data_IF_758017294744
#
_entry.id   IF_758017294744
#
_cell.length_a   1.000
_cell.length_b   1.000
_cell.length_c   1.000
_cell.angle_alpha   90.00
_cell.angle_beta   90.00
_cell.angle_gamma   90.00
#
_symmetry.space_group_name_H-M   'P 1'
#
loop_
_entity.id
_entity.type
_entity.pdbx_description
1 polymer ?
#
# COMPACT_ATOMS: atom_id res chain seq x y z
N UNK A 1 21.16 -7.62 -11.15
CA UNK A 1 20.57 -6.82 -9.75
C UNK A 1 19.06 -7.22 -9.94
N UNK A 2 18.20 -8.45 -8.75
CA UNK A 2 17.12 -8.07 -9.00
C UNK A 2 16.09 -7.08 -8.70
N UNK A 3 15.02 -7.04 -9.59
CA UNK A 3 13.96 -6.29 -10.19
C UNK A 3 13.33 -5.66 -9.16
N UNK A 4 13.82 -4.26 -8.64
CA UNK A 4 13.06 -3.63 -7.45
C UNK A 4 11.61 -3.07 -7.81
N UNK A 5 10.86 -3.31 -6.89
CA UNK A 5 9.17 -1.94 -6.42
C UNK A 5 9.36 -1.83 -5.81
N UNK A 6 8.79 -0.58 -5.99
CA UNK A 6 8.05 0.72 -5.12
C UNK A 6 6.65 0.41 -4.47
N UNK A 7 6.81 0.20 -3.47
CA UNK A 7 5.66 -0.12 -2.56
C UNK A 7 5.19 1.19 -1.69
N UNK A 8 3.85 1.94 -1.97
CA UNK A 8 3.45 2.66 -1.36
C UNK A 8 2.33 2.40 -0.32
N UNK A 9 2.75 2.40 1.26
CA UNK A 9 2.65 1.80 2.58
C UNK A 9 1.24 3.17 2.82
N UNK A 10 0.04 2.54 2.39
CA UNK A 10 -1.11 3.38 3.22
C UNK A 10 -1.76 2.76 4.39
N UNK A 11 -2.02 3.60 5.37
CA UNK A 11 -2.58 3.68 6.09
C UNK A 11 -2.46 5.11 7.75
N UNK A 12 -2.69 4.33 9.06
CA UNK A 12 -2.78 5.18 9.68
C UNK A 12 -1.75 5.77 10.21
N UNK A 13 -1.52 6.67 10.29
CA UNK A 13 0.00 7.42 10.64
C UNK A 13 0.42 8.50 11.98
N UNK A 14 -0.88 8.16 12.98
CA UNK A 14 -1.18 10.11 13.22
C UNK A 14 -0.77 9.04 15.14
N UNK A 15 -0.18 8.49 15.42
CA UNK A 15 -0.34 7.87 16.72
C UNK A 15 1.10 7.22 16.66
N UNK A 16 1.80 7.25 17.72
CA UNK A 16 2.82 6.57 18.45
C UNK A 16 2.83 4.92 18.27
N UNK A 17 1.86 4.27 18.11
CA UNK A 17 1.69 2.88 17.35
C UNK A 17 1.92 2.61 15.58
N UNK A 18 1.05 3.73 15.23
CA UNK A 18 0.71 3.51 13.86
C UNK A 18 2.48 4.06 13.74
N UNK A 19 3.05 4.84 13.91
CA UNK A 19 4.11 5.49 13.40
C UNK A 19 5.09 4.67 13.48
N UNK A 20 5.15 3.72 14.79
CA UNK A 20 6.09 2.85 15.12
C UNK A 20 6.05 1.61 14.67
N UNK A 21 4.94 1.10 14.32
CA UNK A 21 4.31 -0.20 13.44
C UNK A 21 4.48 -0.01 12.39
N UNK A 22 4.46 1.20 11.35
CA UNK A 22 4.69 0.94 9.68
C UNK A 22 6.41 1.18 9.85
N UNK A 23 6.66 2.07 10.35
CA UNK A 23 8.37 1.36 10.34
C UNK A 23 8.56 0.14 10.50
N UNK A 24 8.36 -0.72 11.88
CA UNK A 24 9.10 -1.98 11.81
C UNK A 24 8.64 -3.22 10.50
N UNK A 25 7.14 -2.65 10.40
CA UNK A 25 6.94 -3.46 9.09
C UNK A 25 7.09 -3.19 7.78
N UNK A 26 7.51 -1.96 7.46
CA UNK A 26 8.56 -1.60 6.54
C UNK A 26 9.70 -2.12 6.05
N UNK A 27 10.24 -1.93 7.44
CA UNK A 27 11.80 -2.44 7.27
C UNK A 27 11.97 -4.15 7.70
N UNK A 28 10.55 -4.59 7.72
CA UNK A 28 11.07 -6.52 7.78
C UNK A 28 10.43 -6.50 6.36
N UNK A 29 9.80 -6.48 5.58
CA UNK A 29 9.23 -6.31 4.49
C UNK A 29 10.34 -5.81 3.22
N UNK A 30 11.38 -4.83 3.64
CA UNK A 30 12.54 -4.89 2.64
C UNK A 30 13.31 -6.24 2.90
N UNK A 31 13.96 -6.20 4.27
CA UNK A 31 15.06 -7.50 4.91
C UNK A 31 14.51 -8.58 4.48
N UNK A 32 13.38 -9.01 4.58
CA UNK A 32 12.50 -10.57 4.23
C UNK A 32 12.46 -10.75 2.34
N UNK A 33 12.64 -9.29 2.03
CA UNK A 33 12.43 -9.08 0.69
C UNK A 33 13.90 -9.29 0.12
N UNK A 34 14.92 -9.28 0.76
CA UNK A 34 16.18 -8.77 0.36
C UNK A 34 16.18 -7.48 -0.88
N UNK A 35 15.78 -6.45 -0.58
CA UNK A 35 15.73 -5.25 -0.98
C UNK A 35 14.32 -4.84 -2.11
N UNK A 36 13.91 -6.29 -2.56
CA UNK A 36 12.90 -6.58 -3.49
C UNK A 36 11.93 -5.83 -3.75
N UNK A 37 11.09 -5.19 -2.38
CA UNK A 37 10.18 -4.56 -1.95
C UNK A 37 10.53 -3.76 -1.35
N UNK A 38 10.47 -2.25 -1.82
CA UNK A 38 10.90 -1.13 -0.91
C UNK A 38 9.99 -0.28 -1.15
N UNK A 39 9.78 -0.19 0.74
CA UNK A 39 8.38 0.95 1.08
C UNK A 39 8.54 1.96 0.67
N UNK A 40 7.69 3.11 0.60
CA UNK A 40 7.56 4.45 1.10
C UNK A 40 6.72 4.37 1.79
N UNK A 41 6.51 4.94 2.75
CA UNK A 41 5.83 5.29 4.27
C UNK A 41 5.96 7.34 4.16
N UNK A 42 4.30 7.37 4.01
CA UNK A 42 4.04 8.54 3.51
C UNK A 42 4.55 9.55 5.26
N UNK A 43 4.70 9.03 6.14
CA UNK A 43 5.27 9.88 7.61
C UNK A 43 6.50 9.78 7.43
N UNK A 44 7.45 9.58 6.10
CA UNK A 44 9.11 9.69 6.62
C UNK A 44 9.29 10.95 4.91
N UNK A 45 7.78 11.33 4.61
CA UNK A 45 7.74 12.20 3.61
C UNK A 45 7.42 13.69 3.60
N UNK A 46 6.82 13.72 5.47
CA UNK A 46 6.59 14.79 5.84
C UNK A 46 7.29 15.82 5.32
N UNK A 47 6.92 16.77 4.76
CA UNK A 47 7.72 18.55 4.67
C UNK A 47 6.92 19.37 5.66
N UNK A 48 7.67 19.83 6.10
CA UNK A 48 7.52 21.45 7.29
C UNK A 48 6.30 22.27 6.60
N UNK A 49 5.50 22.06 5.36
CA UNK A 49 4.74 23.10 4.66
C UNK A 49 3.76 23.21 5.27
N UNK A 50 3.09 24.34 6.01
CA UNK A 50 1.94 24.41 6.29
C UNK A 50 0.52 24.47 5.33
N UNK A 51 0.54 23.88 4.30
CA UNK A 51 -0.27 23.49 3.30
C UNK A 51 -1.40 22.59 3.14
N UNK A 52 -2.55 21.81 3.71
CA UNK A 52 -2.79 20.89 2.76
C UNK A 52 -3.30 20.21 1.90
N UNK A 53 -3.16 20.97 0.72
CA UNK A 53 -2.69 20.33 -0.98
C UNK A 53 -1.02 20.06 -1.08
N UNK A 54 -0.44 20.78 -0.83
CA UNK A 54 0.92 20.15 -0.93
C UNK A 54 0.82 18.82 -0.39
N UNK A 55 0.49 18.48 0.99
CA UNK A 55 0.64 16.89 1.75
C UNK A 55 -0.25 15.75 0.87
N UNK A 56 -1.45 16.09 0.20
CA UNK A 56 -2.27 15.35 -0.62
C UNK A 56 -1.62 15.54 -1.95
N UNK A 57 -0.91 16.37 -2.30
CA UNK A 57 -0.38 16.17 -3.78
C UNK A 57 0.87 15.22 -3.55
N UNK A 58 1.74 15.40 -2.47
CA UNK A 58 2.61 14.59 -2.60
C UNK A 58 2.58 13.04 -2.40
N UNK A 59 1.44 13.02 -1.10
CA UNK A 59 0.80 11.68 -1.26
C UNK A 59 0.45 10.77 -2.53
N UNK A 60 -0.37 11.12 -2.99
CA UNK A 60 -0.85 10.46 -4.59
C UNK A 60 0.02 10.84 -5.68
N UNK A 61 1.00 11.68 -5.67
CA UNK A 61 2.23 11.78 -6.51
C UNK A 61 3.00 9.79 -6.10
N UNK A 62 3.24 10.13 -4.58
CA UNK A 62 3.90 8.54 -4.40
C UNK A 62 3.28 6.91 -4.82
N UNK A 63 1.70 7.29 -4.68
CA UNK A 63 0.87 6.53 -5.18
C UNK A 63 1.05 6.66 -6.82
N UNK A 64 0.81 7.17 -7.53
CA UNK A 64 1.38 7.29 -8.93
C UNK A 64 2.67 7.04 -9.34
N UNK A 65 3.67 6.98 -8.65
CA UNK A 65 5.33 6.31 -9.02
C UNK A 65 4.93 5.00 -8.45
N UNK A 66 4.07 4.23 -7.04
CA UNK A 66 4.28 3.13 -6.79
C UNK A 66 3.70 2.00 -7.99
N UNK A 67 4.90 0.82 -7.66
CA UNK A 67 4.72 -0.29 -8.50
C UNK A 67 3.25 -1.02 -7.80
N UNK A 68 3.20 -1.31 -6.39
CA UNK A 68 2.66 -2.03 -5.48
C UNK A 68 1.97 -0.83 -4.67
N UNK A 69 0.90 -1.26 -3.99
CA UNK A 69 0.12 -0.42 -2.89
C UNK A 69 -0.13 -1.50 -1.52
N UNK A 70 0.44 -1.33 -0.23
CA UNK A 70 0.17 -1.66 0.71
C UNK A 70 -1.27 -1.11 1.43
N UNK A 71 -1.88 -1.31 1.92
CA UNK A 71 -3.05 -0.83 3.19
C UNK A 71 -3.07 -1.37 3.98
N UNK A 72 -3.31 -0.30 5.14
CA UNK A 72 -3.48 -0.89 6.08
C UNK A 72 -5.15 -0.61 6.63
N UNK A 73 -5.81 -1.53 6.59
CA UNK A 73 -7.54 -1.48 7.00
C UNK A 73 -8.22 -1.63 7.84
N UNK A 74 -7.32 -1.07 9.36
CA UNK A 74 -7.50 -1.53 10.42
C UNK A 74 -8.43 -0.65 11.29
N UNK A 75 -9.13 -0.92 12.29
CA UNK A 75 -9.98 -0.03 13.01
C UNK A 75 -11.38 -0.27 12.93
N UNK A 76 -12.59 0.14 13.73
CA UNK A 76 -13.74 0.32 13.10
C UNK A 76 -14.19 0.51 11.89
N UNK A 77 -13.74 1.74 11.60
CA UNK A 77 -14.00 2.97 10.74
C UNK A 77 -12.53 2.92 10.07
N UNK A 78 -12.57 2.52 8.74
CA UNK A 78 -11.39 2.83 7.93
C UNK A 78 -10.91 4.47 8.09
N UNK A 79 -9.48 4.53 7.93
CA UNK A 79 -8.89 5.90 7.63
C UNK A 79 -9.71 6.13 6.21
N UNK A 80 -9.84 7.52 6.35
CA UNK A 80 -10.78 8.16 4.78
C UNK A 80 -9.55 8.52 4.30
N UNK A 81 -8.44 8.91 4.32
CA UNK A 81 -7.37 9.12 3.71
C UNK A 81 -6.59 7.90 2.43
N UNK A 82 -6.80 6.69 3.26
CA UNK A 82 -6.28 5.16 3.13
C UNK A 82 -7.26 4.76 2.34
N UNK A 83 -8.47 5.01 2.13
CA UNK A 83 -9.55 4.93 0.90
C UNK A 83 -9.46 5.63 0.04
N UNK A 84 -9.18 6.71 0.24
CA UNK A 84 -8.84 8.08 -0.81
C UNK A 84 -7.42 7.20 -2.05
N UNK A 85 -6.93 6.65 -0.86
CA UNK A 85 -5.25 6.13 -1.64
C UNK A 85 -5.64 4.88 -2.61
N UNK A 86 -6.48 3.95 -1.92
CA UNK A 86 -6.75 2.56 -2.39
C UNK A 86 -7.57 2.81 -3.80
N UNK A 87 -8.36 3.86 -3.72
CA UNK A 87 -9.73 4.09 -5.07
C UNK A 87 -8.73 4.61 -5.88
N UNK A 88 -7.76 5.49 -5.66
CA UNK A 88 -6.69 6.35 -6.41
C UNK A 88 -5.89 5.28 -6.99
N UNK A 89 -4.92 3.87 -6.36
CA UNK A 89 -4.52 3.16 -6.76
C UNK A 89 -4.88 2.30 -7.64
N UNK A 90 -6.49 2.11 -7.41
CA UNK A 90 -7.20 0.82 -8.28
C UNK A 90 -7.59 1.47 -9.57
N UNK A 91 -7.71 3.24 -9.90
CA UNK A 91 -8.06 3.54 -10.70
C UNK A 91 -6.68 4.25 -11.82
N UNK A 92 -5.61 3.36 -11.07
CA UNK A 92 -4.82 3.67 -12.11
C UNK A 92 -4.20 1.96 -12.30
N UNK A 93 -4.85 1.34 -11.94
CA UNK A 93 -4.40 -0.73 -11.79
C UNK A 93 -3.47 -0.59 -11.11
N UNK A 94 -3.32 -0.36 -10.50
CA UNK A 94 -1.99 -0.69 -9.27
C UNK A 94 -2.64 -1.89 -8.63
N UNK A 95 -1.45 -3.04 -8.55
CA UNK A 95 -1.78 -3.91 -8.11
C UNK A 95 -1.77 -3.76 -6.43
N UNK A 96 -3.00 -4.74 -5.83
CA UNK A 96 -2.90 -3.91 -4.01
C UNK A 96 -3.00 -5.18 -3.52
N UNK A 97 -1.88 -4.87 -2.05
CA UNK A 97 -2.74 -6.19 -0.42
C UNK A 97 -3.43 -4.74 -0.21
N UNK A 98 -4.18 -5.64 0.83
CA UNK A 98 -4.98 -5.30 1.96
C UNK A 98 -4.55 -5.98 3.01
N UNK A 99 -3.94 -4.94 4.42
CA UNK A 99 -3.57 -6.04 5.68
C UNK A 99 -5.04 -5.16 6.73
N UNK A 100 -5.00 -6.35 7.09
CA UNK A 100 -6.53 -6.15 7.98
C UNK A 100 -5.20 -7.30 9.20
N UNK A 101 -4.85 -6.15 10.50
CA UNK A 101 -4.60 -7.22 11.49
C UNK A 101 -5.43 -6.74 13.08
N UNK A 102 -6.49 -5.45 13.03
CA UNK A 102 -7.97 -5.91 13.85
C UNK A 102 -8.64 -7.27 13.48
N UNK A 103 -8.59 -7.55 14.27
CA UNK A 103 -9.49 -9.08 14.21
C UNK A 103 -10.83 -8.87 14.85
N UNK A 104 -11.55 -7.35 14.73
CA UNK A 104 -12.76 -7.58 15.55
C UNK A 104 -13.67 -7.58 13.79
N UNK A 105 -14.72 -7.59 13.90
CA UNK A 105 -15.82 -7.22 12.91
C UNK A 105 -15.56 -5.87 12.52
N UNK A 106 -16.19 -5.83 11.65
CA UNK A 106 -16.44 -4.54 11.34
C UNK A 106 -17.44 -3.75 9.54
N UNK A 107 -18.11 -2.76 9.70
CA UNK A 107 -18.25 -2.57 8.51
C UNK A 107 -20.09 -3.09 8.73
N UNK A 108 -20.66 -3.39 7.50
CA UNK A 108 -21.71 -3.48 6.97
C UNK A 108 -22.27 -4.98 6.00
N UNK A 109 -21.33 -5.64 6.34
CA UNK A 109 -20.69 -7.08 5.78
C UNK A 109 -21.37 -8.25 6.46
N UNK A 110 -22.94 -9.05 6.51
CA UNK A 110 -22.88 -9.82 7.41
C UNK A 110 -22.00 -11.11 7.07
N UNK A 111 -21.33 -11.07 6.23
CA UNK A 111 -20.78 -12.39 5.92
C UNK A 111 -19.69 -12.06 4.77
N UNK A 112 -18.60 -11.01 4.59
CA UNK A 112 -17.70 -10.73 3.99
C UNK A 112 -16.59 -10.15 4.44
N UNK A 113 -15.94 -8.84 4.13
CA UNK A 113 -14.61 -8.63 4.38
C UNK A 113 -15.01 -7.43 5.95
N UNK A 114 -14.16 -7.51 6.55
CA UNK A 114 -14.44 -7.18 8.18
C UNK A 114 -14.39 -4.97 7.82
N UNK A 115 -14.83 -4.86 6.74
CA UNK A 115 -14.91 -3.34 6.50
C UNK A 115 -16.17 -2.71 5.65
N UNK A 116 -16.56 -1.77 5.18
CA UNK A 116 -17.32 -1.58 4.47
C UNK A 116 -17.35 -1.55 2.98
N UNK A 117 -18.58 -2.33 2.40
CA UNK A 117 -18.47 -3.25 1.63
C UNK A 117 -17.78 -2.79 0.16
N UNK A 118 -18.10 -1.04 0.38
CA UNK A 118 -17.78 -0.45 -0.93
C UNK A 118 -15.88 -0.82 -1.26
N UNK A 119 -15.43 -1.28 -0.44
CA UNK A 119 -14.09 -1.23 -0.23
C UNK A 119 -13.63 -2.41 -0.99
N UNK A 120 -14.40 -3.57 -1.17
CA UNK A 120 -14.59 -5.10 -1.28
C UNK A 120 -14.69 -5.41 -2.93
N UNK A 121 -14.09 -6.32 -3.45
CA UNK A 121 -13.98 -6.86 -4.79
C UNK A 121 -12.85 -6.58 -5.87
N UNK A 122 -12.27 -5.53 -5.79
CA UNK A 122 -11.27 -4.53 -6.83
C UNK A 122 -10.61 -5.82 -6.89
N UNK A 123 -10.61 -6.34 -8.55
CA UNK A 123 -9.22 -6.75 -8.91
C UNK A 123 -8.00 -6.66 -8.36
N UNK A 124 -7.38 -7.54 -8.98
CA UNK A 124 -5.70 -7.16 -8.75
C UNK A 124 -5.19 -6.89 -7.41
N UNK A 125 -6.28 -7.61 -5.96
CA UNK A 125 -6.46 -6.97 -4.64
C UNK A 125 -6.68 -8.11 -3.83
N UNK A 126 -5.23 -8.20 -3.27
CA UNK A 126 -5.04 -9.22 -2.08
C UNK A 126 -5.50 -9.03 -0.45
N UNK A 127 -5.94 -9.87 0.09
CA UNK A 127 -6.23 -9.86 1.18
C UNK A 127 -5.96 -10.21 2.42
N UNK A 128 -5.11 -9.80 3.29
CA UNK A 128 -4.58 -10.39 4.59
C UNK A 128 -4.72 -10.06 6.08
N UNK A 129 -6.25 -11.00 6.20
CA UNK A 129 -6.64 -11.38 7.67
C UNK A 129 -6.08 -11.64 8.62
N UNK A 130 -5.49 -11.07 9.67
CA UNK A 130 -4.72 -11.74 11.03
C UNK A 130 -5.64 -11.66 12.38
N UNK A 131 -5.66 -12.15 12.91
CA UNK A 131 -6.01 -12.03 14.55
C UNK A 131 -4.42 -11.20 15.14
N UNK A 132 -3.98 -10.58 15.16
CA UNK A 132 -2.60 -9.50 15.49
C UNK A 132 -2.76 -9.61 17.35
N UNK A 133 -3.77 -10.12 18.21
CA UNK A 133 -3.73 -10.25 19.61
C UNK A 133 -2.98 -12.21 19.67
N UNK A 134 -3.38 -13.13 18.74
CA UNK A 134 -3.41 -14.21 19.01
C UNK A 134 -1.89 -14.30 18.51
N UNK A 135 -1.34 -14.12 16.86
CA UNK A 135 0.30 -13.76 16.58
C UNK A 135 0.99 -13.34 17.86
N UNK A 136 0.59 -12.22 18.51
CA UNK A 136 1.39 -11.40 19.47
C UNK A 136 1.25 -12.43 20.67
N UNK A 137 0.59 -13.18 21.27
CA UNK A 137 0.82 -14.50 22.62
C UNK A 137 1.42 -15.02 22.11
N UNK A 138 1.45 -15.91 20.86
CA UNK A 138 2.23 -16.86 20.36
C UNK A 138 3.58 -16.45 20.20
N UNK A 139 4.34 -15.21 19.72
CA UNK A 139 5.18 -14.56 20.09
C UNK A 139 5.86 -14.16 21.40
N UNK A 140 4.69 -13.62 22.44
CA UNK A 140 5.17 -13.41 23.71
C UNK A 140 5.87 -14.94 24.57
N UNK A 141 5.11 -15.62 24.25
CA UNK A 141 5.03 -16.94 25.29
C UNK A 141 5.98 -17.84 24.88
N UNK A 142 6.80 -17.23 23.97
CA UNK A 142 8.17 -17.99 23.58
C UNK A 142 9.33 -17.34 24.14
N UNK A 143 8.98 -16.12 24.97
CA UNK A 143 10.08 -15.54 25.71
C UNK A 143 11.18 -14.47 24.77
N UNK A 144 12.23 -14.19 25.38
CA UNK A 144 13.61 -13.57 24.89
C UNK A 144 13.54 -12.08 24.71
N UNK A 145 12.71 -11.80 25.26
CA UNK A 145 12.60 -9.89 25.88
C UNK A 145 11.67 -9.39 24.26
N UNK A 146 11.51 -8.11 24.42
CA UNK A 146 11.03 -7.21 23.31
C UNK A 146 11.45 -7.32 22.04
N UNK A 147 12.80 -7.35 21.36
CA UNK A 147 13.31 -7.71 20.48
C UNK A 147 13.06 -9.01 19.67
N UNK A 148 12.77 -10.18 20.74
CA UNK A 148 12.76 -11.39 19.88
C UNK A 148 11.45 -11.26 19.60
N UNK A 149 10.54 -11.02 20.60
CA UNK A 149 8.95 -10.92 20.19
C UNK A 149 8.96 -9.73 18.86
N UNK A 150 9.30 -8.64 18.93
CA UNK A 150 9.10 -7.73 17.41
C UNK A 150 9.29 -9.26 16.18
N UNK A 151 10.66 -9.68 16.53
CA UNK A 151 11.57 -9.82 15.26
C UNK A 151 10.83 -11.36 14.81
N UNK A 152 9.99 -12.40 15.87
CA UNK A 152 9.34 -13.23 14.93
C UNK A 152 7.69 -12.80 14.31
N UNK A 153 7.64 -11.99 15.25
CA UNK A 153 6.23 -11.14 14.98
C UNK A 153 6.18 -10.43 13.46
N UNK A 154 6.90 -9.83 13.26
CA UNK A 154 7.40 -8.90 11.86
C UNK A 154 8.07 -10.06 10.83
N UNK A 155 8.92 -10.73 11.23
CA UNK A 155 9.33 -11.78 10.20
C UNK A 155 8.24 -12.73 9.98
N UNK A 156 7.37 -13.33 10.34
CA UNK A 156 6.13 -13.99 9.84
C UNK A 156 5.08 -13.14 9.03
N UNK A 157 4.62 -11.79 9.46
CA UNK A 157 4.03 -10.74 8.84
C UNK A 157 4.67 -10.45 7.50
N UNK A 158 5.74 -9.51 7.71
CA UNK A 158 6.35 -9.06 6.50
C UNK A 158 6.90 -10.87 5.07
N UNK A 159 6.73 -11.54 5.71
CA UNK A 159 7.04 -13.10 4.97
C UNK A 159 5.84 -13.25 4.17
N UNK A 160 5.03 -13.21 4.87
CA UNK A 160 3.04 -13.03 4.26
C UNK A 160 2.52 -12.02 3.27
N UNK A 161 3.23 -10.78 3.44
CA UNK A 161 2.81 -9.86 2.66
C UNK A 161 3.71 -9.51 1.57
N UNK A 162 4.87 -10.45 1.48
CA UNK A 162 5.58 -10.40 0.36
C UNK A 162 5.42 -12.10 -0.31
N UNK A 163 4.91 -12.88 0.02
CA UNK A 163 4.28 -13.62 -0.72
C UNK A 163 2.83 -13.32 -1.50
N UNK A 164 2.45 -12.01 -0.90
CA UNK A 164 0.99 -11.77 -1.10
C UNK A 164 1.39 -11.00 -2.40
N UNK A 165 2.42 -10.07 -2.22
CA UNK A 165 2.97 -9.24 -3.14
C UNK A 165 3.33 -10.07 -4.76
N UNK A 166 4.23 -11.00 -4.21
CA UNK A 166 4.73 -12.36 -6.04
C UNK A 166 3.22 -12.40 -6.30
N UNK A 167 2.03 -12.72 -5.70
CA UNK A 167 0.93 -13.54 -6.23
C UNK A 167 0.48 -12.19 -6.88
N UNK A 168 -0.30 -10.79 -6.39
CA UNK A 168 -0.82 -9.96 -7.28
C UNK A 168 -0.16 -9.31 -8.18
N UNK A 169 1.09 -9.62 -8.46
CA UNK A 169 1.97 -9.03 -9.41
C UNK A 169 1.49 -10.17 -10.55
N UNK A 170 1.72 -10.96 -10.60
CA UNK A 170 0.99 -12.00 -11.49
C UNK A 170 -0.08 -12.37 -12.13
N UNK A 171 -1.29 -11.37 -11.54
CA UNK A 171 -2.37 -10.75 -11.68
C UNK A 171 -2.43 -10.35 -13.28
N UNK A 172 -3.29 -10.38 -14.14
CA UNK A 172 -3.32 -9.59 -15.42
C UNK A 172 -4.13 -8.10 -15.24
N UNK A 173 -3.58 -7.64 -15.37
CA UNK A 173 -4.12 -6.12 -15.40
C UNK A 173 -5.60 -6.15 -16.25
N UNK A 174 -6.38 -4.78 -15.49
CA UNK A 174 -7.42 -4.59 -16.23
C UNK A 174 -7.30 -3.39 -17.48
N UNK A 175 -6.31 -2.76 -16.91
CA UNK A 175 -6.30 -2.19 -18.54
C UNK A 175 -5.19 -3.05 -19.46
N UNK A 176 -6.04 -3.46 -20.95
CA UNK A 176 -5.49 -4.45 -21.71
C UNK A 176 -4.66 -3.53 -23.10
N UNK A 177 -4.46 -2.13 -22.73
CA UNK A 177 -3.84 -1.70 -24.06
C UNK A 177 -2.89 -0.71 -23.43
N UNK A 178 -1.89 -0.24 -24.03
CA UNK A 178 -1.14 0.91 -23.69
C UNK A 178 -1.77 2.37 -24.08
N UNK A 179 -2.84 2.58 -25.06
CA UNK A 179 -3.68 4.06 -25.09
C UNK A 179 -4.65 4.08 -23.86
N UNK A 180 -5.30 3.37 -23.19
CA UNK A 180 -5.99 3.46 -22.19
C UNK A 180 -5.05 3.28 -20.86
N UNK A 181 -4.02 2.72 -20.64
CA UNK A 181 -2.86 3.13 -19.56
C UNK A 181 -2.67 5.23 -19.37
N UNK A 182 -2.39 4.72 -20.88
CA UNK A 182 -1.85 6.53 -20.94
C UNK A 182 -3.25 7.13 -20.83
N UNK A 183 -3.85 7.04 -21.09
CA UNK A 183 -5.28 8.11 -20.78
C UNK A 183 -5.54 7.95 -19.40
N UNK A 184 -5.58 7.33 -18.78
CA UNK A 184 -6.21 6.68 -17.50
C UNK A 184 -4.76 7.54 -16.59
N UNK A 185 -3.80 7.43 -16.53
CA UNK A 185 -2.50 8.23 -16.29
C UNK A 185 -3.02 10.12 -16.49
N UNK A 186 -3.25 10.03 -17.27
CA UNK A 186 -3.31 11.37 -17.94
C UNK A 186 -4.72 11.80 -17.07
N UNK A 187 -5.21 10.96 -17.03
CA UNK A 187 -6.76 11.89 -16.22
C UNK A 187 -6.67 11.77 -14.77
N UNK A 188 -5.75 10.64 -14.47
CA UNK A 188 -5.41 10.93 -12.81
C UNK A 188 -4.76 11.52 -12.34
N UNK A 189 -3.76 12.40 -13.13
CA UNK A 189 -2.94 13.79 -12.61
C UNK A 189 -3.75 14.75 -12.69
N UNK A 190 -4.74 14.83 -13.24
CA UNK A 190 -5.76 16.50 -13.67
C UNK A 190 -7.07 16.27 -12.47
N UNK A 191 -7.23 15.20 -12.55
CA UNK A 191 -8.56 14.37 -11.48
C UNK A 191 -8.18 15.63 -10.29
N UNK A 192 -7.51 15.74 -9.44
CA UNK A 192 -7.28 16.06 -8.43
C UNK A 192 -6.74 17.51 -8.32
N UNK A 193 -6.76 18.13 -9.38
CA UNK A 193 -6.76 19.75 -9.80
C UNK A 193 -5.80 19.92 -8.59
N UNK A 194 -5.66 21.70 -8.67
CA UNK A 194 -4.48 22.16 -7.28
C UNK A 194 -3.15 22.04 -7.85
N UNK A 195 -3.11 22.17 -8.88
CA UNK A 195 -1.24 22.17 -9.53
C UNK A 195 -1.20 20.37 -9.52
N UNK A 196 -1.83 19.50 -9.16
CA UNK A 196 -1.04 17.60 -9.31
C UNK A 196 -0.74 17.40 -10.44
N UNK A 197 -1.33 18.38 -11.76
CA UNK A 197 -0.80 17.82 -12.98
C UNK A 197 0.61 18.32 -13.44
N UNK A 198 1.01 19.75 -12.55
CA UNK A 198 2.26 20.24 -12.82
C UNK A 198 3.72 19.43 -11.69
N UNK A 199 3.48 18.54 -11.52
CA UNK A 199 3.97 17.48 -10.61
C UNK A 199 4.30 16.42 -11.18
N UNK A 200 4.25 16.08 -12.92
CA UNK A 200 4.90 15.45 -13.62
C UNK A 200 4.51 15.78 -15.20
N UNK A 201 5.62 16.09 -15.52
CA UNK A 201 6.15 15.97 -16.72
C UNK A 201 5.46 15.23 -17.87
N UNK A 202 5.32 15.37 -19.24
CA UNK A 202 5.13 14.73 -20.11
C UNK A 202 6.11 12.83 -20.47
N UNK A 203 7.40 13.83 -20.31
CA UNK A 203 8.47 12.30 -20.41
C UNK A 203 8.37 12.14 -19.21
N UNK A 204 8.56 12.63 -17.97
CA UNK A 204 8.60 11.57 -16.58
C UNK A 204 7.00 10.73 -16.80
N UNK A 205 6.49 11.09 -17.18
CA UNK A 205 4.95 10.25 -16.97
C UNK A 205 4.97 9.21 -18.02
N UNK A 206 5.89 9.43 -19.34
CA UNK A 206 6.01 8.05 -20.66
C UNK A 206 7.13 7.27 -19.56
N UNK A 207 8.42 7.94 -18.74
CA UNK A 207 9.36 6.66 -18.82
C UNK A 207 8.80 6.27 -17.38
N UNK A 208 8.06 6.44 -16.66
CA UNK A 208 7.57 5.79 -15.46
C UNK A 208 6.26 4.89 -16.08
N UNK A 209 5.18 4.80 -16.87
CA UNK A 209 4.97 3.70 -17.29
C UNK A 209 5.81 2.87 -17.71
N UNK A 210 6.61 3.27 -18.99
CA UNK A 210 7.53 1.94 -19.66
C UNK A 210 8.54 1.49 -18.48
N UNK A 211 8.60 2.07 -17.61
CA UNK A 211 9.64 1.18 -16.43
C UNK A 211 8.45 0.35 -15.59
N UNK A 212 7.16 0.34 -15.60
CA UNK A 212 6.04 -0.26 -14.69
C UNK A 212 5.82 -1.52 -15.69
N UNK A 213 5.54 -0.95 -17.33
CA UNK A 213 5.34 -2.14 -18.04
C UNK A 213 6.58 -3.10 -18.21
N UNK A 214 7.76 -2.40 -17.82
CA UNK A 214 8.37 -3.48 -17.79
C UNK A 214 8.93 -4.37 -16.56
N UNK A 215 8.31 -3.75 -15.43
CA UNK A 215 7.94 -4.38 -14.05
C UNK A 215 6.94 -5.99 -13.70
N UNK A 216 6.39 -5.48 -15.03
CA UNK A 216 4.64 -6.12 -14.92
C UNK A 216 3.77 -5.63 -13.71
N UNK A 217 3.95 -4.24 -13.23
CA UNK A 217 3.29 -3.96 -12.44
C UNK A 217 1.62 -3.62 -12.89
N UNK A 218 2.05 -2.81 -14.00
CA UNK A 218 1.12 -2.42 -14.95
C UNK A 218 1.26 -2.80 -16.30
N UNK A 219 0.23 -3.10 -17.16
CA UNK A 219 0.42 -4.01 -18.42
C UNK A 219 1.57 -4.77 -18.93
#
# INVERSE_FOLDING_TARGET
>A
MSQKYSIYFAGDLFNHKDLIGNLLLSEAIEKNSAGRFVCVVPQHLEQSTNRSIDIRNNDLSEVVKADLILLNFDGTELDSGTVIEFLFAKALDIPAVILRSDFRSAGDQERGDPWNLMCSGYPRTRTIKLNSMAWYQEAWGKGGGTSAILERFYDKLSKLINSEFDLVLKEASVVDNKQMLQNVYHWALRFPGNGFSDLFSEDELKTLLEAKQKKGSVL
#
